data_IF_977557253742
#
_entry.id   IF_977557253742
#
_cell.length_a   1.000
_cell.length_b   1.000
_cell.length_c   1.000
_cell.angle_alpha   90.00
_cell.angle_beta   90.00
_cell.angle_gamma   90.00
#
_symmetry.space_group_name_H-M   'P 1'
#
loop_
_entity.id
_entity.type
_entity.pdbx_description
1 polymer ?
#
# COMPACT_ATOMS: atom_id res chain seq x y z
N UNK A 1 14.24 -26.31 48.98
CA UNK A 1 14.76 -27.41 47.92
C UNK A 1 13.01 -27.49 47.41
N UNK A 2 12.39 -26.40 46.22
CA UNK A 2 11.41 -27.22 45.72
C UNK A 2 11.40 -27.17 44.01
N UNK A 3 10.93 -28.03 44.14
CA UNK A 3 10.96 -29.26 42.72
C UNK A 3 10.55 -28.62 41.29
N UNK A 4 11.49 -28.37 40.77
CA UNK A 4 10.98 -27.49 39.39
C UNK A 4 10.39 -28.40 38.42
N UNK A 5 9.96 -29.50 38.72
CA UNK A 5 9.21 -30.50 38.01
C UNK A 5 7.76 -29.89 37.38
N UNK A 6 7.19 -28.77 37.89
CA UNK A 6 5.69 -28.58 37.83
C UNK A 6 6.04 -27.33 36.91
N UNK A 7 6.55 -26.63 36.27
CA UNK A 7 6.83 -25.65 35.04
C UNK A 7 7.08 -26.44 33.83
N UNK A 8 6.87 -27.41 33.52
CA UNK A 8 7.67 -27.87 32.30
C UNK A 8 5.66 -28.69 32.10
N UNK A 9 4.64 -28.55 33.13
CA UNK A 9 3.56 -29.40 32.61
C UNK A 9 2.81 -28.59 32.08
N UNK A 10 2.59 -27.19 32.42
CA UNK A 10 2.11 -26.12 31.87
C UNK A 10 2.88 -25.72 30.55
N UNK A 11 3.61 -25.86 29.82
CA UNK A 11 3.93 -25.33 28.49
C UNK A 11 3.43 -26.60 27.86
N UNK A 12 3.28 -27.80 28.65
CA UNK A 12 2.62 -28.64 27.24
C UNK A 12 1.51 -28.22 26.72
N UNK A 13 0.43 -27.62 28.13
CA UNK A 13 -0.94 -27.37 27.39
C UNK A 13 -1.34 -26.23 26.57
N UNK A 14 -0.09 -25.48 26.37
CA UNK A 14 -0.46 -24.06 25.57
C UNK A 14 0.01 -24.73 23.90
N UNK A 15 0.16 -26.05 23.36
CA UNK A 15 0.53 -26.52 22.23
C UNK A 15 -0.68 -26.48 22.09
N UNK A 16 -1.87 -27.59 22.69
CA UNK A 16 -2.71 -28.01 22.26
C UNK A 16 -4.26 -26.92 21.90
N UNK A 17 -4.25 -26.12 21.63
CA UNK A 17 -5.19 -25.13 21.35
C UNK A 17 -4.71 -24.64 20.26
N UNK A 18 -4.52 -24.90 19.10
CA UNK A 18 -4.11 -24.11 17.52
C UNK A 18 -4.73 -25.60 16.50
N UNK A 19 -5.45 -26.25 16.92
CA UNK A 19 -5.94 -27.07 15.72
C UNK A 19 -7.90 -26.73 15.55
N UNK A 20 -8.23 -25.31 14.99
CA UNK A 20 -9.25 -24.97 14.37
C UNK A 20 -9.19 -25.79 12.79
N UNK A 21 -10.29 -26.16 12.61
CA UNK A 21 -10.36 -26.98 11.64
C UNK A 21 -10.68 -25.98 9.92
N UNK A 22 -10.99 -24.70 10.24
CA UNK A 22 -10.60 -23.66 9.40
C UNK A 22 -10.23 -22.35 9.83
N UNK A 23 -9.32 -22.02 8.90
CA UNK A 23 -8.70 -20.59 9.52
C UNK A 23 -8.99 -19.35 8.75
N UNK A 24 -10.07 -19.44 8.49
CA UNK A 24 -10.82 -18.55 8.02
C UNK A 24 -10.77 -17.16 8.98
N UNK A 25 -10.95 -16.09 8.70
CA UNK A 25 -10.91 -15.19 9.42
C UNK A 25 -11.93 -13.82 9.45
N UNK A 26 -12.58 -13.20 10.58
CA UNK A 26 -13.11 -12.14 9.96
C UNK A 26 -12.58 -11.05 10.66
N UNK A 27 -12.32 -9.72 10.59
CA UNK A 27 -11.56 -8.68 11.42
C UNK A 27 -12.39 -7.18 11.08
N UNK A 28 -13.01 -6.60 12.25
CA UNK A 28 -13.73 -5.30 11.91
C UNK A 28 -13.05 -4.41 13.32
N UNK A 29 -12.86 -3.39 12.46
CA UNK A 29 -12.52 -1.92 13.11
C UNK A 29 -12.86 -0.66 13.52
N UNK A 30 -13.30 -0.09 14.10
CA UNK A 30 -14.31 1.18 14.53
C UNK A 30 -13.48 2.34 15.21
N UNK A 31 -12.94 3.07 14.73
CA UNK A 31 -11.84 4.11 15.39
C UNK A 31 -13.09 5.52 15.59
N UNK A 32 -13.02 5.84 16.76
CA UNK A 32 -13.37 7.70 16.68
C UNK A 32 -12.51 8.64 16.59
N UNK A 33 -12.18 9.73 15.92
CA UNK A 33 -11.51 10.45 16.30
C UNK A 33 -12.09 11.77 16.59
N UNK A 34 -11.86 12.70 17.93
CA UNK A 34 -12.39 13.42 18.71
C UNK A 34 -11.60 14.63 17.19
N UNK A 35 -12.68 15.84 17.54
CA UNK A 35 -12.19 16.86 17.06
C UNK A 35 -10.99 17.48 17.86
N UNK A 36 -9.80 18.07 17.09
CA UNK A 36 -8.32 18.12 17.62
C UNK A 36 -7.76 19.35 16.31
N UNK A 37 -7.04 19.62 17.60
CA UNK A 37 -6.03 20.63 16.99
C UNK A 37 -5.68 19.74 15.74
N UNK A 38 -5.22 20.67 14.34
CA UNK A 38 -3.89 19.97 13.57
C UNK A 38 -3.26 20.92 13.36
N UNK A 39 -1.83 20.36 12.86
CA UNK A 39 -0.91 21.44 12.46
C UNK A 39 0.47 20.67 11.85
N UNK A 40 0.09 19.42 11.94
CA UNK A 40 1.29 18.20 10.42
C UNK A 40 0.49 18.52 9.34
N UNK A 41 -0.78 18.48 9.04
CA UNK A 41 -1.30 18.46 7.81
C UNK A 41 -1.00 20.09 7.03
N UNK A 42 -0.71 20.97 8.04
CA UNK A 42 -0.62 22.38 7.87
C UNK A 42 0.90 22.55 7.85
N UNK A 43 1.44 21.83 7.87
CA UNK A 43 3.48 21.45 7.88
C UNK A 43 3.87 23.10 8.40
N UNK A 44 3.23 23.31 9.75
CA UNK A 44 3.83 24.19 10.91
C UNK A 44 3.11 25.33 10.55
N UNK A 45 2.50 25.72 9.10
CA UNK A 45 2.26 26.69 8.87
C UNK A 45 0.73 27.66 9.41
N UNK A 46 0.83 26.65 10.84
CA UNK A 46 -0.05 27.40 11.97
C UNK A 46 -1.41 26.04 12.07
N UNK A 47 -2.13 26.60 13.14
CA UNK A 47 -3.21 25.02 13.62
C UNK A 47 -4.48 25.92 13.40
N UNK A 48 -5.32 24.62 12.91
CA UNK A 48 -6.85 24.55 12.50
C UNK A 48 -7.41 23.38 13.20
N UNK A 49 -8.81 23.95 13.07
CA UNK A 49 -9.55 22.54 14.15
C UNK A 49 -10.53 21.99 13.24
N UNK A 50 -9.88 20.46 13.23
CA UNK A 50 -10.88 19.57 12.82
C UNK A 50 -11.78 19.08 13.26
N UNK A 51 -12.59 18.27 12.64
CA UNK A 51 -14.21 18.02 12.70
C UNK A 51 -14.09 16.62 13.32
N UNK A 52 -15.06 16.04 14.21
CA UNK A 52 -15.06 14.61 14.52
C UNK A 52 -15.28 13.58 13.42
N UNK A 53 -14.31 12.49 13.35
CA UNK A 53 -14.13 11.70 12.48
C UNK A 53 -14.19 10.07 12.93
N UNK A 54 -15.00 9.55 11.78
CA UNK A 54 -15.30 7.76 12.45
C UNK A 54 -14.82 7.31 10.61
N UNK A 55 -13.58 5.86 11.73
CA UNK A 55 -13.09 5.10 10.70
C UNK A 55 -13.61 3.88 10.77
N UNK A 56 -14.36 2.89 9.75
CA UNK A 56 -14.77 1.44 9.86
C UNK A 56 -14.07 0.90 9.12
N UNK A 57 -13.41 -0.53 9.32
CA UNK A 57 -13.05 -1.01 8.61
C UNK A 57 -14.02 -2.70 8.91
N UNK A 58 -13.87 -3.53 7.42
CA UNK A 58 -14.38 -4.62 7.82
C UNK A 58 -13.88 -5.68 6.91
N UNK A 59 -12.66 -6.88 6.96
CA UNK A 59 -12.02 -7.54 6.39
C UNK A 59 -12.51 -9.07 6.49
N UNK A 60 -12.27 -9.93 5.68
CA UNK A 60 -12.30 -10.71 5.69
C UNK A 60 -11.37 -12.10 4.50
N UNK A 61 -10.89 -13.18 5.20
CA UNK A 61 -10.00 -14.09 4.65
C UNK A 61 -9.87 -15.47 4.53
N UNK A 62 -9.85 -15.85 3.95
CA UNK A 62 -9.85 -17.61 3.65
C UNK A 62 -8.74 -18.71 4.36
N UNK A 63 -8.30 -19.58 4.43
CA UNK A 63 -7.37 -20.53 5.22
C UNK A 63 -6.18 -19.93 4.46
N UNK A 64 -4.96 -19.41 4.53
CA UNK A 64 -3.72 -19.02 4.04
C UNK A 64 -3.02 -20.51 3.87
N UNK A 65 -3.32 -21.67 5.08
CA UNK A 65 -2.57 -23.05 4.21
C UNK A 65 -2.96 -23.79 2.79
N UNK A 66 -4.03 -23.27 2.34
CA UNK A 66 -4.58 -24.01 1.26
C UNK A 66 -4.05 -23.29 -0.18
N UNK A 67 -4.36 -24.11 -1.01
CA UNK A 67 -3.41 -24.03 -2.45
C UNK A 67 -4.11 -22.67 -3.26
N UNK A 68 -5.30 -22.63 -2.84
CA UNK A 68 -6.19 -21.33 -3.24
C UNK A 68 -6.33 -20.27 -2.09
N UNK A 69 -6.35 -19.39 -1.72
CA UNK A 69 -7.17 -18.21 -0.60
C UNK A 69 -6.88 -16.84 -0.99
N UNK A 70 -8.08 -16.25 -0.78
CA UNK A 70 -8.32 -14.75 -1.35
C UNK A 70 -8.99 -14.42 0.30
N UNK A 71 -8.87 -12.88 0.09
CA UNK A 71 -9.12 -11.50 0.91
C UNK A 71 -10.31 -10.34 0.35
N UNK A 72 -10.52 -10.36 0.86
CA UNK A 72 -11.69 -8.88 0.32
C UNK A 72 -11.24 -8.02 2.02
N UNK A 73 -11.47 -6.96 2.20
CA UNK A 73 -11.22 -5.95 2.67
C UNK A 73 -12.08 -4.57 2.25
N UNK A 74 -12.90 -4.01 2.87
CA UNK A 74 -13.54 -2.21 2.93
C UNK A 74 -13.92 -1.86 3.93
N UNK A 75 -14.01 -0.54 3.46
CA UNK A 75 -14.30 0.01 4.89
C UNK A 75 -14.59 2.15 4.61
N UNK A 76 -13.99 3.05 5.56
CA UNK A 76 -14.63 3.77 5.23
C UNK A 76 -14.30 5.11 6.17
N UNK A 77 -13.54 5.93 6.07
CA UNK A 77 -13.78 7.35 6.83
C UNK A 77 -14.14 9.03 6.54
N UNK A 78 -14.69 9.45 7.52
CA UNK A 78 -14.84 10.89 7.29
C UNK A 78 -13.60 11.44 7.07
N UNK A 79 -13.45 12.49 6.28
CA UNK A 79 -12.90 13.53 6.18
C UNK A 79 -12.90 14.71 7.00
N UNK A 80 -11.38 15.26 6.91
CA UNK A 80 -11.47 16.54 7.65
C UNK A 80 -12.18 17.46 8.01
N UNK A 81 -13.02 18.07 6.84
CA UNK A 81 -13.67 18.90 6.79
C UNK A 81 -15.29 18.31 5.48
N UNK A 82 -15.79 17.27 6.25
CA UNK A 82 -16.73 16.60 6.00
C UNK A 82 -17.32 15.48 5.04
N UNK A 83 -16.03 15.56 3.72
CA UNK A 83 -16.30 14.73 3.32
C UNK A 83 -15.71 13.41 3.58
N UNK A 84 -15.34 12.55 2.87
CA UNK A 84 -15.74 10.73 3.04
C UNK A 84 -14.52 10.03 2.00
N UNK A 85 -13.49 8.86 2.48
CA UNK A 85 -13.08 8.60 1.83
C UNK A 85 -13.50 6.87 1.88
N UNK A 86 -13.75 6.06 1.04
CA UNK A 86 -14.25 5.16 0.84
C UNK A 86 -12.99 4.55 0.19
N UNK A 87 -12.79 3.08 0.34
CA UNK A 87 -11.92 1.60 -0.25
C UNK A 87 -12.23 0.47 0.05
N UNK A 88 -11.68 -0.39 -0.86
CA UNK A 88 -11.77 -1.72 -1.19
C UNK A 88 -10.75 -2.44 -1.43
N UNK A 89 -10.06 -3.54 -0.95
CA UNK A 89 -9.37 -3.97 -1.10
C UNK A 89 -9.40 -5.78 -1.28
N UNK A 90 -8.78 -6.22 -2.34
CA UNK A 90 -9.07 -7.87 -2.50
C UNK A 90 -7.55 -8.35 -2.59
N UNK A 91 -7.52 -9.53 -2.35
CA UNK A 91 -5.89 -10.16 -2.34
C UNK A 91 -6.35 -12.03 -2.61
N UNK A 92 -5.59 -11.77 -3.56
CA UNK A 92 -5.29 -13.62 -3.57
C UNK A 92 -4.56 -14.30 -3.60
N UNK A 93 -4.42 -15.29 -3.40
CA UNK A 93 -3.03 -16.11 -3.01
C UNK A 93 -3.12 -17.31 -3.98
N UNK A 94 -2.15 -17.97 -4.61
CA UNK A 94 -2.51 -19.25 -5.23
C UNK A 94 -1.21 -19.95 -5.25
N UNK A 95 -1.27 -20.93 -4.07
CA UNK A 95 0.35 -22.03 -4.50
C UNK A 95 -0.25 -23.31 -4.68
N UNK A 96 -0.47 -23.82 -5.97
CA UNK A 96 -0.77 -25.10 -6.58
C UNK A 96 0.30 -26.26 -6.30
N UNK A 97 1.60 -26.03 -5.77
CA UNK A 97 2.95 -26.93 -5.18
C UNK A 97 3.50 -26.23 -4.63
N UNK A 98 4.66 -26.54 -4.30
CA UNK A 98 5.75 -26.02 -2.95
C UNK A 98 6.74 -25.22 -4.10
N UNK A 99 6.66 -25.02 -5.57
CA UNK A 99 7.72 -24.68 -6.45
C UNK A 99 6.77 -23.82 -6.67
N UNK A 100 5.57 -23.28 -6.70
CA UNK A 100 5.02 -22.07 -7.65
C UNK A 100 4.06 -21.64 -6.23
N UNK A 101 3.94 -20.31 -6.41
CA UNK A 101 3.24 -19.38 -5.76
C UNK A 101 3.08 -18.18 -6.55
N UNK A 102 1.52 -17.66 -6.55
CA UNK A 102 1.12 -16.14 -7.35
C UNK A 102 0.85 -15.60 -5.96
N UNK A 103 1.11 -13.96 -5.49
CA UNK A 103 0.21 -13.32 -4.92
C UNK A 103 -0.23 -12.04 -5.66
N UNK A 104 -1.34 -11.82 -5.86
CA UNK A 104 -2.08 -10.62 -6.46
C UNK A 104 -3.00 -9.69 -5.21
N UNK A 105 -2.72 -8.74 -5.33
CA UNK A 105 -3.22 -7.97 -4.08
C UNK A 105 -3.30 -6.57 -4.89
N UNK A 106 -4.75 -5.95 -4.87
CA UNK A 106 -5.66 -4.99 -5.58
C UNK A 106 -6.48 -3.92 -4.74
N UNK A 107 -6.12 -2.49 -4.30
CA UNK A 107 -6.33 -1.98 -3.27
C UNK A 107 -6.77 -0.68 -4.38
N UNK A 108 -8.27 -0.49 -4.03
CA UNK A 108 -8.89 0.65 -4.88
C UNK A 108 -9.36 1.93 -3.17
N UNK A 109 -9.12 3.25 -3.70
CA UNK A 109 -9.49 4.15 -2.60
C UNK A 109 -9.96 5.00 -3.57
N UNK A 110 -11.16 5.84 -2.68
CA UNK A 110 -11.66 7.08 -3.55
C UNK A 110 -12.02 7.85 -2.12
N UNK A 111 -11.00 9.49 -2.63
CA UNK A 111 -11.57 10.17 -1.44
C UNK A 111 -12.22 11.52 -2.14
N UNK A 112 -13.44 12.03 -1.20
CA UNK A 112 -13.94 13.01 -1.29
C UNK A 112 -13.55 14.18 -0.42
N UNK A 113 -13.33 15.01 -0.72
CA UNK A 113 -12.58 15.92 0.03
C UNK A 113 -11.65 15.90 0.77
N UNK A 114 -10.39 15.26 0.15
CA UNK A 114 -9.00 14.75 0.40
C UNK A 114 -8.55 16.22 1.22
N UNK A 115 -7.95 16.55 2.09
CA UNK A 115 -7.50 18.13 2.34
C UNK A 115 -5.74 17.62 2.31
N UNK A 116 -5.21 18.55 1.21
CA UNK A 116 -3.85 18.91 1.28
C UNK A 116 -3.41 20.32 1.24
N UNK A 117 -2.29 20.56 1.77
CA UNK A 117 -1.53 21.67 2.02
C UNK A 117 -1.09 21.75 0.74
N UNK A 118 -0.97 23.32 -0.09
CA UNK A 118 -0.60 23.72 -1.56
C UNK A 118 0.67 24.34 -1.16
N UNK A 119 1.06 24.77 0.24
CA UNK A 119 1.74 25.98 0.40
C UNK A 119 1.58 27.34 1.15
N UNK A 120 2.41 27.20 2.44
CA UNK A 120 2.45 28.62 3.17
C UNK A 120 1.05 28.09 4.04
N UNK A 121 0.39 28.86 3.84
CA UNK A 121 -1.31 28.98 4.72
C UNK A 121 -2.49 28.42 3.55
N UNK A 122 -2.07 28.24 2.47
CA UNK A 122 -3.11 27.51 1.34
C UNK A 122 -3.06 25.99 1.92
N UNK A 123 -4.50 25.52 1.85
CA UNK A 123 -4.92 24.02 1.93
C UNK A 123 -5.92 24.26 0.98
N UNK A 124 -6.02 22.91 0.31
CA UNK A 124 -7.02 22.49 -1.02
C UNK A 124 -7.38 21.30 -0.68
N UNK A 125 -9.01 20.88 -1.29
CA UNK A 125 -9.69 19.26 -1.21
C UNK A 125 -9.71 19.19 -2.40
N UNK A 126 -9.21 17.50 -2.54
CA UNK A 126 -9.25 16.85 -3.87
C UNK A 126 -10.55 15.97 -3.76
N UNK A 127 -10.93 15.76 -4.95
CA UNK A 127 -11.70 14.59 -4.94
C UNK A 127 -10.33 13.49 -5.82
N UNK A 128 -10.58 11.91 -5.55
CA UNK A 128 -9.30 11.57 -5.77
C UNK A 128 -9.59 9.96 -5.85
N UNK A 129 -9.47 9.31 -6.98
CA UNK A 129 -9.20 7.93 -6.93
C UNK A 129 -7.69 7.43 -7.16
N UNK A 130 -7.60 6.50 -6.45
CA UNK A 130 -6.38 5.64 -6.14
C UNK A 130 -6.27 3.97 -6.40
N UNK A 131 -5.29 3.80 -7.36
CA UNK A 131 -5.67 2.61 -7.43
C UNK A 131 -4.23 1.74 -6.97
N UNK A 132 -3.65 0.80 -6.47
CA UNK A 132 -2.59 0.02 -5.35
C UNK A 132 -2.72 -1.47 -6.17
N UNK A 133 -2.66 -2.02 -7.65
CA UNK A 133 -2.20 -3.07 -7.40
C UNK A 133 -1.04 -3.44 -7.28
N UNK A 134 -0.43 -4.73 -6.48
CA UNK A 134 0.93 -5.65 -6.83
C UNK A 134 0.61 -6.88 -6.89
N UNK A 135 1.56 -7.60 -7.36
CA UNK A 135 1.70 -8.59 -8.28
C UNK A 135 3.30 -9.14 -7.44
N UNK A 136 3.07 -10.51 -6.90
CA UNK A 136 4.33 -11.45 -6.72
C UNK A 136 4.35 -12.58 -6.74
N UNK A 137 5.10 -12.80 -7.78
CA UNK A 137 5.42 -14.65 -8.13
C UNK A 137 6.32 -15.30 -8.44
N UNK A 138 6.79 -16.53 -6.95
CA UNK A 138 7.94 -16.90 -7.38
C UNK A 138 7.44 -18.46 -7.61
N UNK A 139 8.59 -18.83 -8.50
CA UNK A 139 8.71 -20.33 -8.90
C UNK A 139 9.99 -20.60 -8.78
N UNK A 140 10.09 -22.04 -8.52
CA UNK A 140 11.29 -23.17 -8.33
C UNK A 140 11.15 -23.74 -9.23
N UNK A 141 12.29 -23.35 -10.68
CA UNK A 141 12.89 -24.60 -11.89
C UNK A 141 13.08 -25.83 -11.04
N UNK A 142 14.23 -25.36 -10.09
CA UNK A 142 14.65 -27.04 -9.64
C UNK A 142 14.75 -26.64 -8.12
N UNK A 143 15.28 -27.41 -7.13
CA UNK A 143 16.10 -26.87 -5.88
C UNK A 143 17.15 -25.92 -5.88
N UNK A 144 17.74 -25.85 -7.06
CA UNK A 144 18.84 -25.04 -6.99
C UNK A 144 18.28 -23.87 -7.79
N UNK A 145 17.79 -23.43 -8.43
CA UNK A 145 17.06 -22.38 -9.74
C UNK A 145 15.54 -21.48 -9.01
N UNK A 146 15.54 -20.54 -9.33
CA UNK A 146 14.38 -19.58 -8.54
C UNK A 146 14.31 -18.80 -9.74
N UNK A 147 13.19 -17.98 -10.00
CA UNK A 147 12.79 -17.01 -10.60
C UNK A 147 11.64 -16.04 -9.30
N UNK A 148 11.69 -14.74 -9.07
CA UNK A 148 11.00 -14.01 -8.17
C UNK A 148 10.54 -13.16 -9.49
N UNK A 149 8.82 -12.78 -9.60
CA UNK A 149 8.23 -11.48 -9.77
C UNK A 149 8.26 -10.55 -8.72
N UNK A 150 8.62 -9.47 -8.91
CA UNK A 150 7.60 -8.20 -7.84
C UNK A 150 7.21 -7.66 -9.08
N UNK A 151 5.90 -6.84 -8.41
CA UNK A 151 5.48 -5.72 -9.52
C UNK A 151 4.47 -5.12 -8.61
N UNK A 152 4.51 -3.88 -8.22
CA UNK A 152 3.71 -2.93 -7.54
C UNK A 152 3.49 -1.72 -8.88
N UNK A 153 2.33 -1.08 -8.50
CA UNK A 153 1.55 0.37 -9.18
C UNK A 153 1.16 1.36 -8.41
N UNK A 154 1.39 2.60 -8.51
CA UNK A 154 0.29 3.30 -7.68
C UNK A 154 -0.35 4.42 -8.76
N UNK A 155 -1.49 4.36 -9.26
CA UNK A 155 -1.92 5.27 -9.92
C UNK A 155 -3.17 6.21 -8.86
N UNK A 156 -2.89 7.57 -9.02
CA UNK A 156 -3.51 8.78 -8.46
C UNK A 156 -3.72 9.36 -9.47
N UNK A 157 -5.59 9.93 -9.30
CA UNK A 157 -6.12 11.32 -9.95
C UNK A 157 -6.39 12.18 -9.08
N UNK A 158 -6.37 12.98 -9.32
CA UNK A 158 -6.66 14.26 -7.96
C UNK A 158 -6.95 15.43 -8.81
N UNK A 159 -8.76 15.74 -8.87
CA UNK A 159 -9.58 16.71 -9.21
C UNK A 159 -9.56 17.94 -8.03
N UNK A 160 -9.02 18.86 -7.87
CA UNK A 160 -8.91 20.22 -7.06
C UNK A 160 -10.30 20.66 -6.45
N UNK A 161 -11.07 20.46 -5.60
CA UNK A 161 -12.62 21.22 -5.81
C UNK A 161 -12.73 22.31 -4.83
N UNK A 162 -12.08 22.79 -3.50
CA UNK A 162 -12.28 23.61 -2.83
C UNK A 162 -11.05 24.63 -2.35
N UNK A 163 -10.77 25.60 -1.89
CA UNK A 163 -10.11 26.00 -1.82
C UNK A 163 -10.06 26.37 -0.13
N UNK A 164 -9.43 26.89 0.87
CA UNK A 164 -9.03 27.07 2.02
C UNK A 164 -7.70 27.72 2.73
N UNK A 165 -7.63 28.19 3.66
CA UNK A 165 -6.35 29.56 4.05
C UNK A 165 -6.77 28.78 5.59
N UNK A 166 -5.53 28.69 6.19
CA UNK A 166 -5.55 28.27 7.78
C UNK A 166 -5.53 29.77 8.30
N UNK A 167 -6.70 29.78 9.76
CA UNK A 167 -6.76 31.38 10.00
C UNK A 167 -5.22 32.03 10.60
N UNK A 168 -5.23 33.07 10.82
CA UNK A 168 -4.00 33.31 11.83
C UNK A 168 -4.65 33.32 13.66
N UNK A 169 -5.38 33.37 13.52
CA UNK A 169 -5.77 33.10 15.21
C UNK A 169 -6.21 31.87 15.08
N UNK A 170 -6.01 30.36 15.87
CA UNK A 170 -6.10 29.55 15.72
C UNK A 170 -7.41 29.02 15.42
N UNK A 171 -8.41 28.58 14.39
CA UNK A 171 -9.69 28.25 14.53
C UNK A 171 -10.22 27.20 13.87
N UNK A 172 -11.18 27.33 13.01
CA UNK A 172 -11.66 26.49 11.93
C UNK A 172 -10.87 27.01 10.23
N UNK A 173 -10.83 26.29 9.71
CA UNK A 173 -10.25 26.44 8.26
C UNK A 173 -11.43 27.67 7.68
N UNK A 174 -10.64 28.80 6.99
CA UNK A 174 -11.48 29.31 6.33
C UNK A 174 -11.70 29.41 4.77
N UNK A 175 -12.34 28.69 3.97
CA UNK A 175 -13.16 28.62 2.83
C UNK A 175 -12.33 30.12 2.09
N UNK A 176 -11.71 30.27 0.86
CA UNK A 176 -11.63 31.34 0.16
C UNK A 176 -12.01 31.01 -1.34
N UNK A 177 -12.28 32.01 -2.04
CA UNK A 177 -12.67 31.71 -3.01
C UNK A 177 -11.19 31.32 -4.23
N UNK A 178 -11.40 30.80 -5.53
CA UNK A 178 -10.35 30.66 -6.47
C UNK A 178 -10.07 32.08 -6.97
N UNK A 179 -8.70 32.28 -7.18
CA UNK A 179 -8.67 33.49 -8.01
C UNK A 179 -8.77 33.09 -9.47
N UNK A 180 -9.57 34.04 -10.19
CA UNK A 180 -9.91 33.84 -11.38
C UNK A 180 -8.78 33.01 -12.58
N UNK A 181 -7.68 33.64 -12.58
CA UNK A 181 -6.45 33.25 -13.00
C UNK A 181 -5.66 32.40 -12.52
N UNK A 182 -6.08 31.74 -11.83
CA UNK A 182 -5.22 30.41 -10.91
C UNK A 182 -5.23 29.07 -11.91
N UNK A 183 -4.05 28.53 -11.92
CA UNK A 183 -4.01 27.27 -12.86
C UNK A 183 -4.82 26.39 -11.89
N UNK A 184 -5.71 24.81 -12.29
CA UNK A 184 -6.17 23.83 -11.73
C UNK A 184 -4.90 23.50 -10.65
N UNK A 185 -5.45 23.14 -9.76
CA UNK A 185 -3.82 22.33 -8.87
C UNK A 185 -4.36 20.45 -9.14
N UNK A 186 -4.93 20.31 -10.10
CA UNK A 186 -5.30 18.70 -10.91
C UNK A 186 -3.96 18.20 -10.69
N UNK A 187 -3.89 16.93 -10.04
CA UNK A 187 -2.61 16.23 -9.95
C UNK A 187 -2.68 14.52 -10.47
N UNK A 188 -1.95 14.13 -11.29
CA UNK A 188 -1.80 12.94 -11.64
C UNK A 188 -0.46 12.34 -10.67
N UNK A 189 -0.27 11.49 -10.55
CA UNK A 189 0.98 10.46 -10.13
C UNK A 189 1.01 8.89 -10.98
N UNK A 190 1.71 8.33 -10.90
CA UNK A 190 1.84 7.00 -11.51
C UNK A 190 3.25 6.22 -11.68
N UNK A 191 3.15 5.78 -10.20
CA UNK A 191 4.84 4.92 -9.93
C UNK A 191 4.52 3.62 -10.18
N UNK A 192 5.71 2.87 -10.88
CA UNK A 192 5.50 1.25 -10.91
C UNK A 192 7.21 1.55 -10.62
N UNK A 193 7.08 0.10 -10.18
CA UNK A 193 8.10 -0.68 -9.31
C UNK A 193 8.03 -1.83 -9.69
N UNK A 194 9.00 -2.55 -10.34
CA UNK A 194 9.11 -4.27 -11.22
C UNK A 194 10.21 -4.62 -11.10
N UNK A 195 10.43 -5.85 -10.49
CA UNK A 195 11.55 -6.29 -10.26
C UNK A 195 11.82 -8.17 -11.31
N UNK A 196 12.22 -8.32 -11.89
CA UNK A 196 12.45 -9.78 -11.84
C UNK A 196 14.10 -10.33 -11.51
N UNK A 197 13.37 -11.41 -10.64
CA UNK A 197 15.72 -11.84 -10.22
C UNK A 197 14.99 -13.10 -10.34
N UNK A 198 16.26 -13.94 -11.27
CA UNK A 198 16.89 -15.32 -11.36
C UNK A 198 17.88 -15.50 -10.30
N UNK A 199 18.04 -16.39 -9.27
CA UNK A 199 18.54 -17.30 -9.04
C UNK A 199 19.02 -18.43 -9.00
N UNK A 200 20.92 -18.59 -9.70
CA UNK A 200 20.64 -19.84 -9.63
C UNK A 200 22.02 -20.37 -8.97
N UNK A 201 21.53 -21.42 -7.77
CA UNK A 201 23.01 -22.26 -7.20
C UNK A 201 23.82 -23.16 -7.83
N UNK A 202 25.09 -22.28 -8.30
CA UNK A 202 25.89 -23.04 -9.43
C UNK A 202 26.77 -24.28 -8.92
N UNK A 203 27.14 -24.39 -7.41
CA UNK A 203 27.75 -24.99 -6.68
C UNK A 203 27.47 -24.68 -4.85
N UNK A 204 27.47 -25.96 -4.27
CA UNK A 204 27.68 -25.07 -3.07
C UNK A 204 27.82 -23.84 -2.21
N UNK A 205 27.29 -23.29 -1.93
CA UNK A 205 28.07 -21.58 -1.40
C UNK A 205 28.14 -20.88 -2.79
N UNK A 206 27.98 -21.55 -3.85
CA UNK A 206 28.10 -20.52 -5.14
C UNK A 206 26.83 -20.12 -5.87
N UNK A 207 26.97 -18.57 -5.89
CA UNK A 207 25.14 -18.66 -6.37
C UNK A 207 25.60 -17.24 -7.64
N UNK A 208 24.78 -17.48 -8.85
CA UNK A 208 24.51 -16.63 -9.94
C UNK A 208 23.45 -15.96 -9.92
N UNK A 209 23.35 -14.50 -9.30
CA UNK A 209 21.99 -13.46 -9.74
C UNK A 209 21.61 -13.13 -10.82
N UNK A 210 20.76 -12.78 -11.77
CA UNK A 210 20.23 -11.74 -12.38
C UNK A 210 18.88 -10.91 -12.05
N UNK A 211 19.54 -10.03 -11.86
CA UNK A 211 18.06 -8.73 -11.43
C UNK A 211 17.87 -8.01 -12.82
N UNK A 212 16.40 -7.29 -13.22
CA UNK A 212 16.30 -6.84 -13.74
C UNK A 212 15.07 -5.68 -12.92
N UNK A 213 15.54 -4.68 -12.65
CA UNK A 213 14.43 -3.87 -12.40
C UNK A 213 14.01 -2.70 -13.48
N UNK A 214 12.76 -2.25 -13.42
CA UNK A 214 11.83 -1.38 -14.02
C UNK A 214 11.53 -0.83 -13.06
N UNK A 215 11.33 0.70 -13.58
CA UNK A 215 10.56 2.00 -12.30
C UNK A 215 10.51 3.07 -13.16
N UNK A 216 9.19 3.62 -12.92
CA UNK A 216 8.88 4.70 -13.43
C UNK A 216 8.24 5.68 -11.76
N UNK A 217 7.91 7.03 -12.54
CA UNK A 217 7.28 7.75 -10.96
C UNK A 217 7.37 9.33 -12.43
N UNK A 218 6.33 9.03 -12.91
CA UNK A 218 5.80 9.98 -13.71
C UNK A 218 4.55 11.02 -12.50
N UNK A 219 4.60 12.29 -12.81
CA UNK A 219 3.63 13.19 -12.16
C UNK A 219 2.82 13.84 -13.03
N UNK A 220 1.45 14.61 -12.82
CA UNK A 220 1.31 15.83 -13.69
C UNK A 220 0.89 15.38 -15.03
N UNK A 221 0.67 14.06 -15.56
CA UNK A 221 0.75 13.46 -16.73
C UNK A 221 -1.22 14.55 -17.11
N UNK A 222 -0.88 14.55 -18.61
CA UNK A 222 -2.40 15.27 -19.25
C UNK A 222 -3.58 14.19 -19.40
N UNK A 223 -3.02 13.17 -19.12
CA UNK A 223 -4.33 12.05 -19.20
C UNK A 223 -4.47 11.00 -17.80
N UNK A 224 -5.97 11.34 -17.90
CA UNK A 224 -6.25 11.29 -16.44
C UNK A 224 -7.07 9.68 -16.08
N UNK A 225 -6.56 9.18 -16.96
CA UNK A 225 -7.21 7.70 -17.10
C UNK A 225 -6.04 6.63 -16.50
N UNK A 226 -6.92 6.11 -15.71
CA UNK A 226 -6.18 5.30 -15.01
C UNK A 226 -5.50 3.79 -16.25
N UNK A 227 -5.80 3.30 -17.25
CA UNK A 227 -5.06 2.92 -18.46
C UNK A 227 -3.99 3.31 -18.88
N UNK A 228 -4.21 4.59 -19.39
CA UNK A 228 -3.02 5.29 -19.75
C UNK A 228 -1.88 5.69 -18.68
N UNK A 229 -2.23 5.86 -17.25
CA UNK A 229 -1.10 6.26 -16.63
C UNK A 229 -0.45 5.16 -16.26
N UNK A 230 -1.00 3.71 -16.07
CA UNK A 230 -0.38 2.16 -16.02
C UNK A 230 0.48 1.99 -17.21
N UNK A 231 0.39 2.31 -18.51
CA UNK A 231 0.73 1.89 -19.92
C UNK A 231 2.00 2.71 -19.87
N UNK A 232 1.82 4.33 -19.37
CA UNK A 232 2.78 5.43 -19.63
C UNK A 232 3.78 4.57 -18.47
N UNK A 233 3.43 4.40 -17.31
CA UNK A 233 4.54 4.03 -16.57
C UNK A 233 5.70 2.79 -16.60
N UNK A 234 4.79 1.82 -17.62
CA UNK A 234 5.56 1.22 -18.66
C UNK A 234 6.83 1.08 -19.45
N UNK A 235 6.12 2.07 -20.31
CA UNK A 235 6.56 2.94 -21.37
C UNK A 235 7.92 3.69 -21.26
N UNK A 236 7.64 4.44 -20.17
CA UNK A 236 8.53 5.97 -19.77
C UNK A 236 9.32 5.31 -18.85
N UNK A 237 10.24 4.87 -18.32
CA UNK A 237 11.23 3.95 -17.23
C UNK A 237 11.89 5.33 -16.58
N UNK A 238 11.99 5.63 -15.42
CA UNK A 238 13.01 6.42 -15.10
C UNK A 238 14.14 5.47 -14.81
N UNK A 239 13.86 4.03 -14.16
CA UNK A 239 15.07 3.28 -14.27
C UNK A 239 14.80 2.07 -14.63
N UNK A 240 15.76 1.64 -15.58
CA UNK A 240 15.98 0.22 -16.62
C UNK A 240 16.72 -0.29 -16.17
N UNK A 241 17.48 -1.38 -15.19
CA UNK A 241 18.89 -1.64 -15.12
C UNK A 241 18.77 -3.47 -15.33
N UNK A 242 19.79 -4.10 -15.35
CA UNK A 242 20.28 -5.24 -15.47
C UNK A 242 21.27 -5.30 -14.51
N UNK A 243 21.26 -6.13 -13.71
CA UNK A 243 22.48 -6.06 -12.49
C UNK A 243 22.80 -8.20 -12.72
N UNK A 244 23.73 -8.39 -13.17
CA UNK A 244 24.41 -9.35 -13.28
C UNK A 244 25.12 -9.95 -11.99
N UNK A 245 24.93 -10.47 -10.98
CA UNK A 245 26.10 -10.93 -9.68
C UNK A 245 26.63 -11.97 -9.93
N UNK A 246 27.60 -12.57 -9.49
CA UNK A 246 28.33 -14.01 -9.73
C UNK A 246 29.13 -14.26 -7.69
N UNK A 247 28.67 -14.97 -7.49
CA UNK A 247 29.12 -14.83 -5.83
C UNK A 247 29.89 -16.61 -5.78
N UNK A 248 30.80 -16.57 -6.30
CA UNK A 248 31.53 -17.87 -6.20
C UNK A 248 32.71 -18.29 -4.81
N UNK A 249 32.60 -19.50 -4.14
CA UNK A 249 33.48 -20.26 -3.29
C UNK A 249 34.01 -20.67 -3.66
N UNK A 250 35.54 -20.26 -2.94
CA UNK A 250 36.99 -21.31 -3.50
C UNK A 250 37.25 -21.89 -2.66
N UNK A 251 37.83 -23.23 -2.32
CA UNK A 251 38.45 -23.98 -1.55
C UNK A 251 37.27 -24.76 -1.32
N UNK A 252 38.07 -25.99 -0.73
CA UNK A 252 37.32 -27.16 -0.11
C UNK A 252 37.40 -27.27 1.46
#
# INVERSE_FOLDING_TARGET
YGDHRDLHKEYRRQRQMCIRDSLNEVRGHLYYFPRRWEDLESRGNGSFRTHDRVFWELAFGTDTSQKFSWSVQGGGMQETLSGRTQFIGVGMTYKPTDRFSLDLDVNYRHHQGWLLHQGGRQMATFDAGNWQPRLAMDVFLTARQQIRLTMQWAGIVADEQAFYQIPIVPGALIEVGRDADAVPGDFTISQLTAQLRYRWEIAPLSDLFVVYTRGSNLSNRIDDEFGNLLTDAFTDPVIDVLVVKLRYRFGN
#
